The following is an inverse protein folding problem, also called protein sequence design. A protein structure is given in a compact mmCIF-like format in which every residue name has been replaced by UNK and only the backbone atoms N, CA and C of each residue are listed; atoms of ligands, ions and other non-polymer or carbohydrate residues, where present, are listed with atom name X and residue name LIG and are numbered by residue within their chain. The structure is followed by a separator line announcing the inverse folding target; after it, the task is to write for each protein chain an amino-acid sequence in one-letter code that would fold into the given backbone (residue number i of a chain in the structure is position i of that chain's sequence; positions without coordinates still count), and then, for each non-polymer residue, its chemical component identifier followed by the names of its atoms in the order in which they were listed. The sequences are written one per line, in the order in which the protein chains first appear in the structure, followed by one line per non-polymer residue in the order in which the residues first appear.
data_IF_318792586611
#
_entry.id   IF_318792586611
#
_cell.length_a   1.000
_cell.length_b   1.000
_cell.length_c   1.000
_cell.angle_alpha   90.00
_cell.angle_beta   90.00
_cell.angle_gamma   90.00
#
_symmetry.space_group_name_H-M   'P 1'
#
loop_
_entity.id
_entity.type
_entity.pdbx_description
1 polymer ?
#
# COMPACT_ATOMS: atom_id res chain seq x y z
N UNK A 1 3.36 4.05 -29.90
CA UNK A 1 2.18 4.85 -29.27
C UNK A 1 0.40 4.52 -29.53
N UNK A 2 0.88 3.28 -28.48
CA UNK A 2 -0.29 2.56 -28.16
C UNK A 2 -1.57 3.74 -27.55
N UNK A 3 -2.23 3.69 -27.93
CA UNK A 3 -3.68 4.90 -27.36
C UNK A 3 -3.91 4.01 -26.77
N UNK A 4 -3.82 4.71 -25.31
CA UNK A 4 -4.95 4.53 -24.39
C UNK A 4 -6.09 4.38 -24.65
N UNK A 5 -7.02 3.37 -25.03
CA UNK A 5 -8.59 3.22 -25.37
C UNK A 5 -8.43 4.40 -23.83
N UNK A 6 -10.13 5.13 -24.63
CA UNK A 6 -10.99 5.60 -23.73
C UNK A 6 -11.54 4.57 -22.79
N UNK A 7 -11.28 5.23 -21.36
CA UNK A 7 -11.73 4.46 -19.81
C UNK A 7 -13.70 4.33 -20.23
N UNK A 8 -13.75 5.19 -20.44
CA UNK A 8 -15.47 5.10 -20.59
C UNK A 8 -16.02 4.02 -22.16
N UNK A 9 -15.32 3.49 -22.56
CA UNK A 9 -15.86 2.41 -23.57
C UNK A 9 -16.58 1.74 -22.68
N UNK A 10 -17.78 1.93 -23.55
CA UNK A 10 -19.50 1.45 -23.01
C UNK A 10 -19.39 -0.02 -22.48
N UNK A 11 -19.62 -0.63 -21.55
CA UNK A 11 -19.03 -1.82 -21.16
C UNK A 11 -20.77 -2.74 -21.59
N UNK A 12 -21.92 -1.60 -21.81
CA UNK A 12 -23.20 -1.82 -22.36
C UNK A 12 -22.95 -2.43 -23.82
N UNK A 13 -21.74 -2.10 -24.47
CA UNK A 13 -21.52 -2.28 -26.26
C UNK A 13 -21.03 -3.55 -26.32
N UNK A 14 -20.36 -4.09 -24.88
CA UNK A 14 -19.43 -5.82 -25.34
C UNK A 14 -20.58 -7.07 -24.98
N UNK A 15 -20.64 -7.59 -26.09
CA UNK A 15 -21.66 -8.72 -26.30
C UNK A 15 -21.46 -9.39 -24.75
N UNK A 16 -22.95 -9.89 -24.17
CA UNK A 16 -23.36 -10.99 -22.93
C UNK A 16 -22.13 -12.16 -22.96
N UNK A 17 -21.62 -12.82 -23.96
CA UNK A 17 -20.65 -13.92 -24.27
C UNK A 17 -19.74 -13.39 -23.91
N UNK A 18 -18.99 -12.25 -24.36
CA UNK A 18 -17.37 -12.05 -24.03
C UNK A 18 -17.61 -11.59 -22.54
N UNK A 19 -18.61 -11.24 -22.04
CA UNK A 19 -18.25 -10.44 -20.47
C UNK A 19 -18.52 -11.79 -19.69
N UNK A 20 -19.26 -13.10 -19.85
CA UNK A 20 -19.33 -14.06 -19.94
C UNK A 20 -17.84 -14.78 -19.32
N UNK A 21 -17.38 -14.75 -21.08
CA UNK A 21 -15.79 -15.37 -21.11
C UNK A 21 -14.64 -15.12 -20.29
N UNK A 22 -14.71 -13.36 -20.31
CA UNK A 22 -13.70 -12.91 -19.15
C UNK A 22 -13.89 -12.94 -17.37
N UNK A 23 -15.11 -13.08 -17.04
CA UNK A 23 -15.67 -14.07 -15.79
C UNK A 23 -14.78 -15.47 -15.44
N UNK A 24 -15.18 -16.08 -16.49
CA UNK A 24 -14.44 -17.35 -16.63
C UNK A 24 -12.84 -17.53 -16.42
N UNK A 25 -12.63 -16.31 -17.60
CA UNK A 25 -11.47 -16.11 -17.68
C UNK A 25 -10.74 -16.00 -15.65
N UNK A 26 -10.80 -15.72 -15.05
CA UNK A 26 -10.91 -15.07 -13.68
C UNK A 26 -10.51 -16.28 -12.81
N UNK A 27 -11.36 -17.73 -13.12
CA UNK A 27 -11.73 -18.50 -12.83
C UNK A 27 -10.36 -19.27 -11.90
N UNK A 28 -8.94 -19.72 -12.81
CA UNK A 28 -8.24 -20.05 -12.19
C UNK A 28 -7.33 -19.16 -11.11
N UNK A 29 -7.52 -17.99 -11.08
CA UNK A 29 -6.90 -16.75 -10.11
C UNK A 29 -7.60 -16.74 -9.01
N UNK A 30 -9.30 -17.10 -9.29
CA UNK A 30 -9.80 -17.22 -7.96
C UNK A 30 -9.35 -18.33 -7.27
N UNK A 31 -9.33 -19.35 -7.27
CA UNK A 31 -8.91 -20.54 -6.67
C UNK A 31 -7.92 -20.69 -6.73
N UNK A 32 -6.63 -20.31 -7.22
CA UNK A 32 -5.19 -20.02 -6.76
C UNK A 32 -5.50 -19.57 -5.36
N UNK A 33 -5.58 -18.24 -5.14
CA UNK A 33 -6.10 -17.21 -3.99
C UNK A 33 -6.94 -17.51 -3.73
N UNK A 34 -8.16 -18.13 -3.57
CA UNK A 34 -9.51 -18.07 -2.52
C UNK A 34 -8.09 -18.84 -0.95
N UNK A 35 -9.07 -18.22 0.08
CA UNK A 35 -8.22 -18.21 1.63
C UNK A 35 -6.82 -17.83 1.82
N UNK A 36 -6.05 -16.85 0.33
CA UNK A 36 -4.70 -16.42 0.67
C UNK A 36 -5.18 -14.96 0.97
N UNK A 37 -4.00 -14.42 2.13
CA UNK A 37 -4.18 -13.40 2.60
C UNK A 37 -3.29 -12.38 0.84
N UNK A 38 -3.48 -11.59 0.56
CA UNK A 38 -3.23 -9.98 0.29
C UNK A 38 -3.34 -8.76 0.68
N UNK A 39 -1.61 -8.31 0.54
CA UNK A 39 -1.93 -7.36 1.62
C UNK A 39 -1.84 -6.43 0.24
N UNK A 40 -2.66 -4.82 0.59
CA UNK A 40 -2.58 -3.68 -0.52
C UNK A 40 -2.28 -2.46 0.18
N UNK A 41 -1.01 -2.24 -0.02
CA UNK A 41 -0.98 -0.94 0.57
C UNK A 41 -1.82 0.48 -0.61
N UNK A 42 -2.42 1.13 -0.22
CA UNK A 42 -3.05 1.70 -0.80
C UNK A 42 -2.81 3.50 -0.47
N UNK A 43 -2.50 4.16 -1.69
CA UNK A 43 -1.93 5.42 -1.47
C UNK A 43 -1.64 6.01 -3.08
N UNK A 44 -0.65 7.59 -2.89
CA UNK A 44 -1.06 7.93 -3.95
C UNK A 44 -2.69 8.55 -4.56
N UNK A 45 -2.33 9.07 -6.10
CA UNK A 45 -3.41 9.46 -6.85
C UNK A 45 -4.81 8.57 -6.46
N UNK A 46 -4.73 7.40 -6.50
CA UNK A 46 -5.64 6.12 -6.24
C UNK A 46 -6.43 6.74 -4.77
N UNK A 47 -5.87 7.73 -3.92
CA UNK A 47 -6.47 8.25 -2.86
C UNK A 47 -7.02 9.41 -2.90
N UNK A 48 -7.20 10.78 -4.06
CA UNK A 48 -7.54 12.15 -4.53
C UNK A 48 -8.66 11.60 -5.46
N UNK A 49 -8.22 10.68 -6.63
CA UNK A 49 -9.65 11.09 -7.43
C UNK A 49 -10.70 9.95 -7.29
N UNK A 50 -11.48 10.53 -7.53
CA UNK A 50 -13.31 10.33 -6.87
C UNK A 50 -13.48 8.92 -7.62
N UNK A 51 -13.26 8.61 -8.49
CA UNK A 51 -13.17 7.64 -9.83
C UNK A 51 -12.33 6.57 -9.13
N UNK A 52 -10.92 6.66 -8.80
CA UNK A 52 -10.20 5.85 -8.55
C UNK A 52 -10.55 4.74 -7.02
N UNK A 53 -11.17 5.94 -6.30
CA UNK A 53 -11.31 5.85 -5.16
C UNK A 53 -13.08 4.88 -5.00
N UNK A 54 -13.85 5.20 -5.95
CA UNK A 54 -15.20 4.25 -5.94
C UNK A 54 -14.61 2.91 -6.46
N UNK A 55 -13.51 2.83 -7.50
CA UNK A 55 -12.87 1.56 -8.41
C UNK A 55 -12.22 0.93 -7.14
N UNK A 56 -11.36 1.02 -6.85
CA UNK A 56 -10.66 0.43 -5.26
C UNK A 56 -11.56 -0.04 -4.36
N UNK A 57 -12.59 0.33 -3.80
CA UNK A 57 -13.47 0.73 -2.81
C UNK A 57 -14.26 -1.15 -3.77
N UNK A 58 -14.86 -1.00 -4.60
CA UNK A 58 -14.94 -2.11 -5.52
C UNK A 58 -14.62 -3.74 -5.85
N UNK A 59 -12.78 -3.17 -6.21
CA UNK A 59 -11.80 -4.01 -6.05
C UNK A 59 -11.52 -4.87 -4.80
N UNK A 60 -11.45 -4.35 -3.97
CA UNK A 60 -11.66 -4.98 -2.45
C UNK A 60 -12.71 -5.93 -2.13
N UNK A 61 -14.12 -5.15 -2.30
CA UNK A 61 -14.94 -5.90 -2.11
C UNK A 61 -14.79 -7.36 -2.74
N UNK A 62 -14.75 -7.35 -4.04
CA UNK A 62 -14.77 -8.60 -4.94
C UNK A 62 -13.62 -9.74 -4.84
N UNK A 63 -12.52 -8.81 -4.39
CA UNK A 63 -11.55 -9.96 -3.55
C UNK A 63 -12.06 -10.63 -2.65
N UNK A 64 -12.47 -9.87 -1.20
CA UNK A 64 -13.13 -10.56 -0.50
C UNK A 64 -14.31 -11.58 -0.80
N UNK A 65 -14.84 -11.26 -1.57
CA UNK A 65 -16.34 -11.76 -2.12
C UNK A 65 -16.14 -13.25 -2.55
N UNK A 66 -15.03 -13.18 -3.38
CA UNK A 66 -14.65 -14.30 -4.39
C UNK A 66 -13.35 -15.05 -2.89
N UNK A 67 -13.78 -15.22 -2.36
CA UNK A 67 -12.64 -15.36 -0.58
C UNK A 67 -11.11 -15.24 -0.70
N UNK A 68 -10.43 -14.34 -1.07
CA UNK A 68 -9.15 -13.73 -0.81
C UNK A 68 -9.31 -12.67 0.92
N UNK A 69 -8.74 -12.47 1.31
CA UNK A 69 -8.45 -11.98 2.34
C UNK A 69 -7.81 -11.04 2.13
N UNK A 70 -8.63 -9.78 1.63
CA UNK A 70 -7.62 -8.89 1.77
C UNK A 70 -7.64 -7.91 2.54
N UNK A 71 -6.12 -7.13 3.23
CA UNK A 71 -5.94 -6.33 4.18
C UNK A 71 -5.36 -4.82 3.67
N UNK A 72 -5.85 -3.59 3.96
CA UNK A 72 -5.54 -2.22 3.37
C UNK A 72 -4.79 -1.65 4.73
N UNK A 73 -3.66 -1.63 3.77
CA UNK A 73 -2.44 -0.62 4.54
C UNK A 73 -2.52 1.09 3.99
N UNK A 74 -2.95 1.91 4.33
CA UNK A 74 -3.28 2.97 3.65
C UNK A 74 -1.92 4.05 3.93
N UNK A 75 -2.11 5.36 3.13
CA UNK A 75 -1.29 6.47 3.56
C UNK A 75 -2.12 7.40 3.70
N UNK A 76 -1.70 8.59 3.28
CA UNK A 76 -2.39 10.16 3.10
C UNK A 76 -1.84 11.27 3.35
N UNK A 77 -0.07 11.22 3.24
CA UNK A 77 0.28 12.19 3.01
C UNK A 77 0.25 13.59 2.11
N UNK A 78 -1.07 13.68 1.06
CA UNK A 78 -1.57 14.69 0.91
C UNK A 78 -2.36 15.28 1.23
N UNK A 79 -3.39 14.43 2.56
CA UNK A 79 -4.23 14.95 3.18
C UNK A 79 -3.55 15.66 4.34
N UNK A 80 -3.01 15.33 4.80
CA UNK A 80 -1.86 15.34 6.10
C UNK A 80 -1.46 17.05 5.44
N UNK A 81 -0.84 17.18 4.35
CA UNK A 81 -0.05 18.24 3.80
C UNK A 81 -1.22 19.77 3.88
N UNK A 82 -2.85 19.08 3.32
CA UNK A 82 -3.95 19.98 3.43
C UNK A 82 -3.95 20.28 4.83
N UNK A 83 -4.26 18.92 5.77
CA UNK A 83 -4.87 19.80 7.07
C UNK A 83 -3.46 20.13 7.61
N UNK A 84 -2.46 20.11 7.53
CA UNK A 84 -0.91 21.23 7.99
C UNK A 84 -1.58 22.42 7.32
N UNK A 85 -1.72 22.16 6.28
CA UNK A 85 -1.81 23.87 5.77
C UNK A 85 -3.36 24.85 6.34
N UNK A 86 -4.02 24.08 6.50
CA UNK A 86 -5.31 24.80 7.20
C UNK A 86 -4.80 25.16 8.49
N UNK A 87 -4.24 24.75 9.50
CA UNK A 87 -3.54 25.41 10.39
C UNK A 87 -2.38 26.02 10.42
N UNK A 88 -1.93 26.96 9.08
CA UNK A 88 -1.06 27.42 8.82
C UNK A 88 0.50 26.97 8.75
N UNK A 89 0.36 25.69 8.89
CA UNK A 89 2.10 25.08 9.37
C UNK A 89 2.30 24.44 7.54
N UNK A 90 3.53 24.15 7.73
CA UNK A 90 3.87 23.48 6.02
C UNK A 90 4.47 22.03 6.81
N UNK A 91 4.07 21.16 6.07
CA UNK A 91 5.23 19.49 6.01
C UNK A 91 6.30 19.88 5.19
N UNK A 92 7.60 19.19 6.40
CA UNK A 92 8.80 19.54 5.75
C UNK A 92 9.33 17.59 5.53
N UNK A 93 10.26 17.38 4.95
CA UNK A 93 10.69 16.06 4.47
C UNK A 93 12.17 16.03 4.65
N UNK A 94 12.64 14.94 5.14
CA UNK A 94 14.26 14.93 5.65
C UNK A 94 14.50 13.09 4.49
N UNK A 95 15.10 13.03 3.87
CA UNK A 95 15.18 11.69 3.66
C UNK A 95 14.39 11.01 3.04
N UNK A 96 13.27 11.59 2.79
CA UNK A 96 11.74 10.82 2.28
C UNK A 96 10.88 10.69 3.50
N UNK A 97 11.57 11.02 4.53
CA UNK A 97 10.29 10.89 5.83
C UNK A 97 10.26 12.37 6.36
N UNK A 98 8.56 12.66 6.48
CA UNK A 98 8.26 13.84 6.73
C UNK A 98 8.93 13.64 8.87
N UNK A 99 9.14 14.81 9.16
CA UNK A 99 9.61 15.85 10.20
C UNK A 99 8.03 15.90 10.68
N UNK A 100 8.13 14.90 11.74
CA UNK A 100 7.01 14.89 12.77
C UNK A 100 7.20 15.54 14.11
N UNK A 101 6.90 17.06 14.54
CA UNK A 101 6.89 17.13 15.57
C UNK A 101 5.67 16.76 16.53
N UNK A 102 5.51 17.43 17.98
CA UNK A 102 3.87 16.80 18.22
C UNK A 102 2.79 17.40 17.91
N UNK A 103 2.69 18.83 17.31
CA UNK A 103 1.22 19.48 16.80
C UNK A 103 1.42 18.72 15.24
N UNK A 104 2.43 18.41 14.72
CA UNK A 104 2.23 17.53 13.56
C UNK A 104 1.68 15.87 13.71
N UNK A 105 2.30 15.47 14.53
CA UNK A 105 1.64 13.98 14.86
C UNK A 105 0.40 13.99 15.38
N UNK A 106 -0.08 14.79 16.21
CA UNK A 106 -1.82 15.10 16.43
C UNK A 106 -2.42 15.18 15.59
N UNK A 107 -1.98 16.37 14.40
CA UNK A 107 -2.44 16.12 12.88
C UNK A 107 -2.88 14.98 11.85
N UNK A 108 -1.38 13.84 12.09
CA UNK A 108 -0.82 12.81 11.68
C UNK A 108 -2.54 11.76 12.04
N UNK A 109 -2.39 11.69 13.29
CA UNK A 109 -3.68 11.11 13.98
C UNK A 109 -4.53 11.01 13.57
N UNK A 110 -5.25 12.41 13.75
CA UNK A 110 -6.57 12.83 13.23
C UNK A 110 -6.55 12.70 11.73
N UNK A 111 -5.63 12.83 10.63
CA UNK A 111 -5.82 12.44 9.46
C UNK A 111 -5.70 10.96 9.15
N UNK A 112 -5.02 10.19 9.67
CA UNK A 112 -5.09 9.27 9.12
C UNK A 112 -5.90 8.36 9.75
N UNK A 113 -6.09 8.42 11.05
CA UNK A 113 -7.31 7.36 11.48
C UNK A 113 -8.55 8.10 12.05
N UNK A 114 -8.83 9.67 11.58
CA UNK A 114 -10.32 10.22 11.50
C UNK A 114 -10.56 10.38 9.48
N UNK A 115 -9.87 10.86 9.09
CA UNK A 115 -10.69 11.57 8.00
C UNK A 115 -10.08 9.89 6.62
N UNK A 116 -8.69 9.99 6.39
CA UNK A 116 -8.45 9.23 5.17
C UNK A 116 -9.07 7.68 5.36
N UNK A 117 -8.73 7.24 6.68
CA UNK A 117 -9.22 5.65 7.10
C UNK A 117 -11.00 5.40 6.81
N UNK A 118 -11.77 6.49 7.58
CA UNK A 118 -13.34 6.58 7.76
C UNK A 118 -13.38 6.72 6.33
N UNK A 119 -12.95 7.38 5.62
CA UNK A 119 -13.32 7.42 3.99
C UNK A 119 -13.49 6.46 3.33
N UNK A 120 -12.23 5.68 3.97
CA UNK A 120 -12.02 4.34 2.98
C UNK A 120 -13.12 2.99 3.72
N UNK A 121 -13.36 3.09 4.30
CA UNK A 121 -14.53 2.45 5.63
C UNK A 121 -15.72 2.83 5.08
N UNK A 122 -16.05 3.91 4.71
CA UNK A 122 -17.75 4.07 4.71
C UNK A 122 -17.57 3.91 2.79
N UNK A 123 -16.65 4.17 1.98
CA UNK A 123 -17.12 3.89 0.73
C UNK A 123 -16.97 2.08 0.41
N UNK A 124 -15.98 1.47 1.31
CA UNK A 124 -16.23 0.20 1.08
C UNK A 124 -17.75 -0.54 1.63
N UNK A 125 -18.28 0.13 2.67
CA UNK A 125 -19.39 -0.38 3.77
C UNK A 125 -20.63 -0.09 2.34
N UNK A 126 -20.49 1.40 1.81
CA UNK A 126 -21.38 1.52 1.00
C UNK A 126 -21.67 0.82 -0.44
N UNK A 127 -20.46 0.24 -0.78
CA UNK A 127 -20.85 -0.82 -1.93
C UNK A 127 -20.95 -2.61 -1.20
N UNK A 128 -21.36 -2.23 0.01
CA UNK A 128 -21.94 -3.43 0.30
C UNK A 128 -20.60 -4.33 0.75
N UNK A 129 -19.40 -3.71 1.08
CA UNK A 129 -18.82 -4.42 2.11
C UNK A 129 -18.59 -4.08 3.30
N UNK A 130 -17.48 -5.09 4.41
CA UNK A 130 -17.65 -4.87 5.62
C UNK A 130 -16.48 -4.80 6.18
N UNK A 131 -15.93 -3.63 6.13
CA UNK A 131 -14.63 -2.51 6.39
C UNK A 131 -14.98 -2.67 7.60
N UNK A 132 -13.45 -2.40 8.39
CA UNK A 132 -13.12 -2.41 9.99
C UNK A 132 -12.07 -1.19 10.20
N UNK A 133 -11.87 -0.11 10.64
CA UNK A 133 -10.48 1.12 10.86
C UNK A 133 -9.84 0.35 11.93
N UNK A 134 -8.16 0.15 11.81
CA UNK A 134 -7.43 0.24 12.89
C UNK A 134 -6.64 0.92 12.62
N UNK A 135 -5.92 1.64 13.80
CA UNK A 135 -5.03 2.04 13.60
C UNK A 135 -3.45 0.91 14.59
N UNK A 136 -2.17 1.49 14.65
CA UNK A 136 -1.57 0.47 15.70
C UNK A 136 -1.47 0.45 17.11
N UNK A 137 -2.56 1.12 17.40
CA UNK A 137 -3.03 1.07 18.95
C UNK A 137 -4.23 -0.16 18.92
N UNK A 138 -5.18 -0.13 17.89
CA UNK A 138 -6.14 -1.11 18.12
C UNK A 138 -5.84 -2.33 18.69
N UNK A 139 -6.51 -3.00 19.28
CA UNK A 139 -5.61 -4.42 19.51
C UNK A 139 -4.05 -4.65 19.91
N UNK A 140 -3.31 -3.77 20.13
CA UNK A 140 -1.98 -3.57 20.16
C UNK A 140 -0.72 -4.22 19.03
N UNK A 141 -1.96 -3.22 17.49
CA UNK A 141 -1.38 -4.15 16.61
C UNK A 141 -0.10 -3.67 16.07
N UNK A 142 0.05 -2.44 16.05
CA UNK A 142 1.71 -2.01 16.01
C UNK A 142 2.51 -1.70 16.80
N UNK A 143 3.51 -2.22 17.90
CA UNK A 143 4.20 -1.38 18.09
C UNK A 143 5.56 -1.05 17.80
N UNK A 144 5.89 0.59 18.14
CA UNK A 144 6.93 1.20 17.25
C UNK A 144 7.55 1.37 18.54
N UNK A 145 8.61 1.89 18.31
CA UNK A 145 10.19 3.16 18.88
C UNK A 145 10.30 3.69 17.70
N UNK A 146 10.80 5.14 18.63
CA UNK A 146 11.27 6.40 17.98
C UNK A 146 12.35 6.07 17.11
N UNK A 147 12.10 6.46 15.36
CA UNK A 147 13.04 6.03 14.63
C UNK A 147 14.58 7.02 14.56
N UNK A 148 16.12 6.06 14.54
CA UNK A 148 17.37 6.92 14.78
C UNK A 148 17.65 7.14 12.95
N UNK A 149 17.13 8.38 12.73
CA UNK A 149 17.97 8.25 11.13
C UNK A 149 19.24 8.46 11.16
N UNK A 150 19.95 7.90 10.18
CA UNK A 150 21.55 8.20 10.00
C UNK A 150 21.52 9.12 9.10
N UNK A 151 22.13 10.41 9.31
CA UNK A 151 22.39 11.52 8.50
C UNK A 151 23.23 11.28 7.57
N UNK A 152 23.32 11.12 6.50
CA UNK A 152 23.38 10.84 5.09
C UNK A 152 24.70 11.80 4.69
N UNK A 153 25.03 13.03 5.10
CA UNK A 153 25.79 13.92 5.04
C UNK A 153 26.36 13.80 6.18
N UNK A 154 26.36 13.91 7.33
CA UNK A 154 27.40 13.73 8.47
C UNK A 154 27.00 12.44 8.96
N UNK A 155 28.52 11.37 8.27
CA UNK A 155 28.55 10.02 8.84
C UNK A 155 28.68 10.00 10.79
N UNK A 156 27.61 8.97 10.92
CA UNK A 156 28.04 8.59 12.52
C UNK A 156 26.91 9.71 13.32
N UNK A 157 26.78 10.55 12.94
CA UNK A 157 25.32 11.75 13.40
C UNK A 157 24.32 11.15 13.21
N UNK A 158 22.89 11.21 13.61
CA UNK A 158 21.62 11.16 13.52
C UNK A 158 20.40 12.27 13.05
N UNK A 159 19.33 12.59 12.85
CA UNK A 159 18.73 13.40 12.42
C UNK A 159 17.65 13.45 13.74
N UNK A 160 17.30 14.74 14.33
CA UNK A 160 15.65 14.20 14.76
C UNK A 160 14.79 14.63 14.05
N UNK A 161 13.77 13.54 13.68
CA UNK A 161 12.90 13.99 12.72
C UNK A 161 11.44 13.72 14.05
N UNK A 162 11.70 14.12 15.09
CA UNK A 162 10.70 13.98 15.74
C UNK A 162 9.76 12.46 15.84
N UNK A 163 8.31 12.67 16.15
CA UNK A 163 7.58 11.32 16.23
C UNK A 163 7.61 10.34 14.99
N UNK A 164 8.65 10.14 14.51
CA UNK A 164 8.88 9.24 13.24
C UNK A 164 9.47 7.70 13.78
N UNK A 165 8.47 6.56 13.69
CA UNK A 165 8.49 5.41 14.46
C UNK A 165 9.18 4.25 13.17
N UNK A 166 9.75 3.79 13.95
CA UNK A 166 9.96 2.03 13.23
C UNK A 166 9.27 1.18 13.99
N UNK A 167 8.85 0.20 13.34
CA UNK A 167 8.17 -1.16 13.88
C UNK A 167 8.76 -2.01 14.30
N UNK A 168 8.77 -1.91 15.81
CA UNK A 168 9.23 -3.09 16.84
C UNK A 168 8.71 -4.56 16.88
N UNK A 169 7.25 -4.42 16.54
CA UNK A 169 6.55 -5.82 16.55
C UNK A 169 5.32 -5.23 16.15
N UNK A 170 4.39 -6.38 15.38
CA UNK A 170 3.17 -6.32 14.94
C UNK A 170 2.44 -7.34 16.04
N UNK A 171 1.19 -7.29 16.74
CA UNK A 171 0.19 -8.10 17.17
C UNK A 171 -0.58 -8.73 16.01
N UNK A 172 -0.73 -9.59 15.13
CA UNK A 172 -1.57 -9.72 13.98
C UNK A 172 -3.31 -10.19 14.67
N UNK A 173 -3.16 -10.33 15.95
CA UNK A 173 -4.51 -11.29 16.82
C UNK A 173 -6.01 -10.41 16.07
N UNK A 174 -5.39 -9.11 16.23
CA UNK A 174 -6.94 -8.03 16.06
C UNK A 174 -7.38 -8.36 14.22
N UNK A 175 -6.18 -8.55 13.37
CA UNK A 175 -6.58 -8.38 12.08
C UNK A 175 -6.79 -10.22 11.91
N UNK A 176 -6.52 -11.18 12.34
CA UNK A 176 -6.77 -12.20 11.87
C UNK A 176 -8.10 -12.80 12.35
N UNK A 177 -8.83 -11.64 13.77
CA UNK A 177 -9.71 -11.98 14.50
C UNK A 177 -10.72 -11.61 12.98
N UNK A 178 -10.78 -10.38 12.39
CA UNK A 178 -11.26 -9.90 11.55
C UNK A 178 -11.52 -10.32 9.97
N UNK A 179 -10.42 -11.26 9.44
CA UNK A 179 -10.19 -11.97 8.67
C UNK A 179 -10.72 -13.15 8.41
N UNK A 180 -10.89 -13.94 9.53
CA UNK A 180 -12.04 -15.05 10.10
C UNK A 180 -13.34 -14.90 9.85
N UNK A 181 -13.86 -13.58 10.37
CA UNK A 181 -14.96 -13.60 9.83
C UNK A 181 -15.31 -12.44 8.45
N UNK A 182 -15.83 -11.96 8.09
CA UNK A 182 -16.46 -10.80 6.74
C UNK A 182 -15.86 -10.00 6.68
N UNK A 183 -14.95 -9.76 7.22
CA UNK A 183 -14.30 -8.37 7.36
C UNK A 183 -13.25 -7.44 6.81
N UNK A 184 -13.54 -6.75 6.59
CA UNK A 184 -11.96 -6.11 5.69
C UNK A 184 -11.03 -5.24 6.41
N UNK A 185 -9.74 -5.31 7.15
CA UNK A 185 -9.31 -4.47 7.82
C UNK A 185 -8.54 -3.38 7.08
N UNK A 186 -8.58 -2.24 7.28
CA UNK A 186 -7.82 -0.97 7.19
C UNK A 186 -7.34 -0.31 8.23
N UNK A 187 -5.98 -0.29 7.61
CA UNK A 187 -4.68 -0.42 8.63
C UNK A 187 -4.49 1.22 8.38
N UNK A 188 -4.07 2.07 9.34
CA UNK A 188 -3.40 3.58 9.33
C UNK A 188 -2.16 3.40 10.07
N UNK A 189 -1.35 3.79 9.16
CA UNK A 189 0.47 3.24 9.76
C UNK A 189 1.26 4.17 10.66
N UNK A 190 0.29 4.38 11.93
CA UNK A 190 0.16 4.93 13.50
C UNK A 190 0.37 3.85 14.39
N UNK A 191 1.93 4.02 14.70
CA UNK A 191 2.41 2.57 15.95
C UNK A 191 2.34 3.55 17.36
N UNK A 192 2.30 3.23 18.08
CA UNK A 192 2.14 3.52 19.79
C UNK A 192 3.91 2.66 19.90
N UNK A 193 4.49 3.48 21.15
CA UNK A 193 5.57 3.15 21.08
C UNK A 193 5.44 2.54 23.15
N UNK A 194 6.63 1.92 23.86
CA UNK A 194 6.49 1.39 25.58
C UNK A 194 6.27 2.63 26.24
N UNK A 195 6.53 4.26 25.68
CA UNK A 195 6.82 5.37 26.45
C UNK A 195 4.94 6.13 25.84
N UNK A 196 3.90 5.67 25.80
CA UNK A 196 3.18 5.76 25.29
C UNK A 196 2.70 6.44 24.34
N UNK A 197 3.78 7.14 23.70
CA UNK A 197 3.97 7.92 22.30
C UNK A 197 3.07 7.67 21.12
N UNK A 198 2.31 8.15 20.39
CA UNK A 198 2.20 7.76 18.58
C UNK A 198 3.28 7.94 18.13
N UNK A 199 3.69 7.28 17.05
CA UNK A 199 4.54 7.41 15.96
C UNK A 199 4.35 7.54 14.72
N UNK A 200 4.19 8.05 13.43
CA UNK A 200 4.33 8.45 12.45
C UNK A 200 5.30 7.17 11.48
N UNK A 201 4.63 6.68 10.73
CA UNK A 201 5.55 5.26 9.92
C UNK A 201 5.04 5.53 8.73
N UNK A 202 6.09 5.00 7.97
CA UNK A 202 6.02 4.73 6.50
C UNK A 202 5.14 3.92 6.11
N UNK A 203 4.37 4.02 5.59
CA UNK A 203 3.05 3.19 5.05
C UNK A 203 3.07 2.33 4.26
N UNK A 204 4.16 2.19 3.54
CA UNK A 204 5.21 1.12 2.82
C UNK A 204 6.04 -0.01 3.51
N UNK A 205 6.55 0.25 4.79
CA UNK A 205 7.22 -0.42 5.39
C UNK A 205 6.02 -1.04 6.67
N UNK A 206 5.27 -0.44 6.70
CA UNK A 206 3.75 -1.00 7.35
C UNK A 206 3.16 -2.30 6.81
N UNK A 207 2.96 -2.12 5.58
CA UNK A 207 2.01 -2.83 4.82
C UNK A 207 3.44 -4.19 4.44
N UNK A 208 5.08 -3.76 4.32
CA UNK A 208 5.59 -5.10 4.16
C UNK A 208 5.98 -5.84 5.42
N UNK A 209 5.74 -4.76 6.31
CA UNK A 209 5.53 -5.74 7.64
C UNK A 209 5.00 -6.70 8.46
N UNK A 210 2.96 -5.95 7.61
CA UNK A 210 1.91 -6.74 8.01
C UNK A 210 1.96 -7.93 6.82
N UNK A 211 2.71 -7.67 6.09
CA UNK A 211 2.56 -9.25 4.88
C UNK A 211 3.32 -9.55 5.43
N UNK A 212 4.85 -9.63 5.88
CA UNK A 212 5.76 -10.80 6.36
C UNK A 212 4.92 -11.70 7.25
N UNK A 213 4.03 -10.64 8.59
CA UNK A 213 3.53 -10.72 9.60
C UNK A 213 2.55 -12.02 9.43
N UNK A 214 1.64 -11.95 8.76
CA UNK A 214 0.61 -12.40 7.80
C UNK A 214 1.20 -13.64 7.18
N UNK A 215 1.97 -13.91 6.89
CA UNK A 215 2.74 -14.64 5.39
C UNK A 215 1.65 -14.97 4.17
N UNK A 216 1.49 -13.38 3.93
CA UNK A 216 1.00 -12.90 2.66
C UNK A 216 1.33 -13.91 1.40
N UNK A 217 0.24 -14.06 0.85
CA UNK A 217 0.52 -14.28 -0.76
C UNK A 217 1.21 -13.79 -1.66
N UNK A 218 0.34 -12.27 -1.46
CA UNK A 218 0.77 -11.08 -2.00
C UNK A 218 1.26 -10.01 -1.68
N UNK A 219 1.76 -8.68 -1.45
CA UNK A 219 1.64 -7.69 -1.54
C UNK A 219 1.69 -6.72 -2.91
N UNK A 220 0.81 -6.02 -2.60
CA UNK A 220 0.43 -4.94 -3.72
C UNK A 220 0.58 -3.46 -3.08
N UNK A 221 1.51 -2.98 -4.41
CA UNK A 221 1.80 -1.39 -3.84
C UNK A 221 1.39 -0.79 -4.40
N UNK A 222 0.31 -0.07 -4.90
CA UNK A 222 -0.23 0.79 -5.38
C UNK A 222 -0.06 2.71 -5.29
N UNK A 223 0.71 2.89 -6.30
CA UNK A 223 1.76 4.10 -6.74
C UNK A 223 1.31 4.92 -7.29
N UNK A 224 2.29 6.03 -7.80
CA UNK A 224 1.81 6.92 -9.22
C UNK A 224 2.69 6.40 -10.40
N UNK A 225 3.73 5.44 -10.28
CA UNK A 225 4.38 5.00 -11.55
C UNK A 225 3.61 3.75 -12.21
N UNK A 226 4.31 3.24 -13.36
CA UNK A 226 3.89 2.29 -14.11
C UNK A 226 4.46 0.96 -13.64
N UNK A 227 5.40 1.39 -12.85
CA UNK A 227 6.45 0.05 -12.21
C UNK A 227 7.65 0.52 -12.09
N UNK A 228 8.87 -0.69 -12.47
CA UNK A 228 10.74 -0.36 -12.38
C UNK A 228 10.31 0.19 -14.29
N UNK A 229 11.11 1.09 -14.12
CA UNK A 229 11.67 1.03 -15.34
C UNK A 229 13.31 1.04 -15.70
N UNK A 230 13.65 0.41 -17.25
CA UNK A 230 14.86 0.27 -17.83
C UNK A 230 15.60 1.69 -17.59
N UNK A 231 17.20 1.44 -18.15
CA UNK A 231 17.36 2.90 -18.40
C UNK A 231 16.99 3.10 -19.76
N UNK A 232 16.45 2.63 -20.49
CA UNK A 232 15.49 3.18 -22.05
C UNK A 232 14.33 3.33 -21.99
N UNK A 233 13.46 3.33 -20.63
CA UNK A 233 12.42 3.61 -20.41
C UNK A 233 11.33 2.79 -20.60
N UNK A 234 11.86 1.42 -20.33
CA UNK A 234 10.92 0.43 -20.31
C UNK A 234 10.42 -0.32 -19.18
N UNK A 235 9.13 -0.67 -19.16
CA UNK A 235 8.69 -1.68 -17.82
C UNK A 235 9.19 -2.57 -17.56
N UNK A 236 10.18 -3.37 -16.82
CA UNK A 236 10.73 -4.23 -16.00
C UNK A 236 9.17 -5.12 -15.53
N UNK A 237 8.64 -6.05 -15.88
CA UNK A 237 7.57 -6.73 -15.40
C UNK A 237 8.32 -7.75 -14.01
N UNK A 238 9.09 -8.08 -13.99
CA UNK A 238 9.87 -9.33 -13.30
C UNK A 238 11.06 -9.03 -12.74
N UNK A 239 11.60 -8.53 -11.53
CA UNK A 239 13.26 -8.31 -11.09
C UNK A 239 13.21 -9.14 -9.62
N UNK A 240 14.55 -9.94 -9.78
CA UNK A 240 14.97 -10.60 -8.53
C UNK A 240 15.35 -9.61 -7.79
N UNK A 241 15.84 -10.34 -6.53
CA UNK A 241 16.81 -9.58 -5.65
C UNK A 241 17.82 -8.81 -6.26
N UNK A 242 18.70 -9.75 -6.80
CA UNK A 242 20.38 -9.59 -7.12
C UNK A 242 19.88 -8.05 -8.41
N UNK A 243 18.95 -8.29 -9.34
CA UNK A 243 18.77 -7.75 -10.56
C UNK A 243 18.54 -5.88 -9.69
N UNK A 244 17.83 -5.85 -8.78
CA UNK A 244 17.84 -4.35 -7.94
C UNK A 244 18.53 -4.13 -7.39
N UNK A 245 19.12 -5.33 -6.95
CA UNK A 245 20.60 -4.56 -6.13
C UNK A 245 21.99 -4.03 -7.22
N UNK A 246 21.92 -4.65 -8.72
CA UNK A 246 22.24 -4.23 -9.73
C UNK A 246 22.02 -2.75 -10.05
N UNK A 247 20.65 -2.68 -10.07
CA UNK A 247 20.17 -1.25 -10.63
C UNK A 247 20.31 -0.30 -9.52
N UNK A 248 20.18 -0.29 -8.02
CA UNK A 248 20.71 0.57 -7.23
C UNK A 248 22.00 0.98 -7.56
N UNK A 249 22.98 -0.21 -7.80
CA UNK A 249 24.23 -0.12 -7.45
C UNK A 249 24.63 0.95 -9.06
N UNK A 250 23.66 0.75 -9.98
CA UNK A 250 24.21 1.95 -11.64
C UNK A 250 23.76 3.01 -11.43
N UNK A 251 22.63 3.09 -10.76
CA UNK A 251 21.94 4.64 -10.47
C UNK A 251 20.10 4.31 -11.20
N UNK A 252 20.30 3.43 -11.97
CA UNK A 252 18.78 3.13 -12.71
C UNK A 252 17.50 3.77 -11.96
N UNK A 253 17.69 3.12 -10.35
CA UNK A 253 16.55 2.98 -9.51
C UNK A 253 17.35 4.05 -8.75
N UNK A 254 16.59 5.17 -8.51
CA UNK A 254 17.08 6.42 -7.88
C UNK A 254 16.38 7.16 -7.14
N UNK A 255 16.46 8.38 -6.46
CA UNK A 255 15.24 9.32 -5.87
C UNK A 255 14.54 8.92 -5.27
N UNK A 256 13.30 8.90 -5.06
CA UNK A 256 11.92 8.68 -4.93
C UNK A 256 11.55 7.01 -4.87
N UNK A 257 12.25 6.58 -5.76
CA UNK A 257 11.55 4.69 -5.81
C UNK A 257 12.46 4.56 -5.14
N UNK A 258 14.18 4.40 -4.96
CA UNK A 258 14.89 4.08 -3.60
C UNK A 258 14.19 3.70 -2.16
N UNK A 259 13.43 4.36 -1.59
CA UNK A 259 12.37 3.54 -0.33
C UNK A 259 11.31 2.57 -0.75
N UNK A 260 10.88 3.05 -2.02
CA UNK A 260 9.67 2.02 -1.81
C UNK A 260 10.41 0.62 -2.77
N UNK A 261 11.10 0.69 -3.24
CA UNK A 261 12.14 -0.45 -4.09
C UNK A 261 12.80 -1.61 -2.98
N UNK A 262 13.34 -0.51 -1.63
CA UNK A 262 13.63 -1.29 -0.40
C UNK A 262 13.09 -2.18 0.45
N UNK A 263 11.39 -1.59 0.71
CA UNK A 263 10.89 -1.97 1.27
C UNK A 263 9.63 -3.12 0.89
N UNK A 264 9.97 -3.35 -0.55
CA UNK A 264 9.53 -3.86 -1.35
C UNK A 264 10.37 -5.52 -1.47
N UNK A 265 11.50 -4.88 -1.53
CA UNK A 265 12.64 -6.50 -1.65
C UNK A 265 12.59 -6.54 -0.25
N UNK A 266 12.55 -5.88 0.52
CA UNK A 266 12.64 -6.47 2.22
C UNK A 266 11.64 -7.36 2.83
N UNK A 267 10.35 -7.10 1.98
CA UNK A 267 9.45 -7.78 2.26
C UNK A 267 9.46 -9.14 1.64
N UNK A 268 9.84 -8.91 0.42
CA UNK A 268 10.24 -10.37 -0.45
C UNK A 268 11.31 -11.46 0.15
N UNK A 269 12.21 -10.58 0.91
CA UNK A 269 13.36 -11.31 1.19
C UNK A 269 12.86 -11.99 2.78
N UNK A 270 11.91 -11.55 3.29
CA UNK A 270 11.26 -11.45 4.53
C UNK A 270 10.19 -12.62 4.55
N UNK A 271 9.73 -13.31 3.24
CA UNK A 271 8.75 -14.55 3.00
C UNK A 271 7.33 -14.06 2.85
N UNK A 272 7.03 -12.81 1.84
CA UNK A 272 6.12 -12.49 1.40
C UNK A 272 6.68 -12.98 0.14
N UNK A 273 5.54 -14.12 -0.59
CA UNK A 273 5.70 -14.75 -1.78
C UNK A 273 6.08 -14.24 -2.95
N UNK A 274 4.98 -12.97 -3.08
CA UNK A 274 5.12 -11.93 -4.19
C UNK A 274 5.20 -10.79 -4.01
N UNK A 275 6.07 -9.31 -4.35
CA UNK A 275 5.58 -8.33 -4.33
C UNK A 275 5.64 -7.77 -5.23
N UNK A 276 4.39 -6.82 -5.55
CA UNK A 276 3.94 -6.00 -6.57
C UNK A 276 3.97 -4.65 -6.50
N UNK A 277 4.74 -3.70 -7.60
CA UNK A 277 4.45 -2.05 -7.54
C UNK A 277 3.61 -2.10 -8.96
N UNK A 278 2.23 -1.72 -8.80
CA UNK A 278 1.27 -1.25 -9.77
C UNK A 278 1.09 0.45 -9.88
N UNK A 279 0.11 0.44 -11.21
CA UNK A 279 0.09 1.99 -11.63
C UNK A 279 -1.40 2.07 -10.68
N UNK A 280 -1.52 2.64 -9.24
CA UNK A 280 -2.88 2.95 -8.71
C UNK A 280 -3.75 3.99 -9.81
N UNK A 281 -3.11 4.63 -10.37
CA UNK A 281 -3.37 5.83 -11.47
C UNK A 281 -4.93 5.13 -12.41
N UNK A 282 -4.96 3.64 -11.94
CA UNK A 282 -5.53 3.08 -13.62
C UNK A 282 -6.64 2.12 -12.87
N UNK A 283 -8.00 2.95 -13.07
CA UNK A 283 -9.32 2.22 -12.76
C UNK A 283 -9.44 0.32 -12.73
N UNK A 284 -9.18 -0.30 -11.61
CA UNK A 284 -9.45 -1.42 -11.38
C UNK A 284 -8.34 -2.41 -11.80
N UNK A 285 -6.80 -1.61 -11.41
CA UNK A 285 -5.38 -1.93 -11.06
C UNK A 285 -5.14 -3.37 -10.44
N UNK A 286 -6.00 -3.36 -9.37
CA UNK A 286 -6.29 -4.15 -8.56
C UNK A 286 -6.51 -5.53 -8.37
N UNK A 287 -7.79 -5.62 -9.49
CA UNK A 287 -8.13 -6.53 -10.29
C UNK A 287 -7.09 -7.36 -11.79
N UNK A 288 -7.19 -6.13 -12.23
CA UNK A 288 -5.93 -5.98 -13.27
C UNK A 288 -4.41 -7.37 -12.87
N UNK A 289 -3.85 -7.10 -11.82
CA UNK A 289 -3.20 -7.68 -11.35
C UNK A 289 -3.29 -9.44 -10.80
N UNK A 290 -4.48 -8.80 -10.00
CA UNK A 290 -4.75 -10.25 -9.04
C UNK A 290 -5.51 -11.39 -9.70
N UNK A 291 -6.45 -11.20 -10.65
CA UNK A 291 -7.32 -11.65 -11.76
C UNK A 291 -7.11 -11.83 -13.25
N UNK A 292 -5.88 -11.32 -14.09
CA UNK A 292 -5.52 -11.60 -14.82
C UNK A 292 -4.33 -12.07 -15.21
N UNK A 293 -3.73 -12.53 -16.51
CA UNK A 293 -2.07 -13.35 -16.57
C UNK A 293 -1.30 -12.23 -17.26
N UNK A 294 -1.45 -11.04 -17.42
CA UNK A 294 -1.27 -9.89 -17.67
C UNK A 294 -0.15 -9.23 -16.82
N UNK A 295 1.00 -9.29 -16.95
CA UNK A 295 1.80 -8.43 -16.39
C UNK A 295 1.66 -6.66 -16.11
N UNK A 296 1.11 -6.45 -15.00
CA UNK A 296 0.18 -5.15 -14.96
C UNK A 296 1.19 -4.48 -14.47
N UNK A 297 2.57 -4.21 -13.72
CA UNK A 297 3.10 -3.64 -13.32
C UNK A 297 4.58 -4.19 -13.01
N UNK A 298 5.02 -4.20 -12.15
CA UNK A 298 6.43 -4.92 -10.92
C UNK A 298 6.36 -5.66 -10.38
N UNK A 299 6.48 -7.14 -10.68
CA UNK A 299 6.62 -8.18 -9.85
C UNK A 299 8.48 -7.94 -9.22
N UNK A 300 8.36 -8.50 -7.86
CA UNK A 300 9.40 -8.54 -6.94
C UNK A 300 9.32 -9.78 -5.99
N UNK A 301 10.59 -10.44 -6.46
CA UNK A 301 10.41 -11.98 -6.07
C UNK A 301 12.26 -11.64 -5.61
N UNK A 302 12.44 -12.42 -4.26
CA UNK A 302 13.57 -12.80 -3.22
C UNK A 302 14.87 -13.62 -3.70
N UNK A 303 14.09 -14.36 -5.20
CA UNK A 303 15.04 -15.65 -6.18
C UNK A 303 14.82 -15.15 -7.19
#
# INVERSE_FOLDING_TARGET
MTVLADPSADIDAVSPQIKAEILAEALPYIRKFHGKTIVIKYGGNAMTEERLKHGFARDVILLKLVGMNPVVVHGGGPQIDNALKKIGKQGTFVQGMRITDEETMEVVEWVLGGEVQQDIVMLINHYGGQAVGLTGKDGGLIRARKMAMPDRENPGQFLDIGFVGEIDAINPAVVKALQDDAFIPIISPIGFGADGQAYNINADLVAGKIAEILKAEKLIMMTNIRGVLDKNGNLVTDLSAREIDEMFADGTISGGMLPKISSALDAAKSGVNTVHIIDGRIEHSLLLEVLTEQAFGTMIRSH
#
